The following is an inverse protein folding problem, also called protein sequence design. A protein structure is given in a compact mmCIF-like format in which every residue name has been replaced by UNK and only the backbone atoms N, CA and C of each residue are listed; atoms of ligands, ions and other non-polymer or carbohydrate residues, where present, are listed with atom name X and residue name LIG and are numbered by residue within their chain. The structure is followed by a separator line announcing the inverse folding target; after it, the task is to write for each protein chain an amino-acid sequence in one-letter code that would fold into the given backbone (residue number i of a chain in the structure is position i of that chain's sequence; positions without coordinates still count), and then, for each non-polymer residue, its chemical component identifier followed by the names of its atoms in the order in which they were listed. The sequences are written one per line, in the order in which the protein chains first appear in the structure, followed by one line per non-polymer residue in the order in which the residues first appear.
data_IF_061235955019
#
_entry.id   IF_061235955019
#
_cell.length_a   1.000
_cell.length_b   1.000
_cell.length_c   1.000
_cell.angle_alpha   90.00
_cell.angle_beta   90.00
_cell.angle_gamma   90.00
#
_symmetry.space_group_name_H-M   'P 1'
#
loop_
_entity.id
_entity.type
_entity.pdbx_description
1 polymer ?
#
# COMPACT_ATOMS: atom_id res chain seq x y z
N UNK A 1 11.78 -28.26 84.25
CA UNK A 1 12.68 -29.63 83.23
C UNK A 1 12.26 -29.16 81.54
N UNK A 2 13.33 -29.62 80.83
CA UNK A 2 14.86 -29.11 80.94
C UNK A 2 15.57 -28.30 80.49
N UNK A 3 16.66 -28.04 81.00
CA UNK A 3 17.99 -27.42 80.56
C UNK A 3 18.40 -28.53 78.50
N UNK A 4 19.34 -27.71 78.01
CA UNK A 4 20.27 -28.63 77.45
C UNK A 4 20.71 -27.29 76.02
N UNK A 5 21.46 -26.45 76.63
CA UNK A 5 23.22 -26.58 76.05
C UNK A 5 23.23 -25.96 74.93
N UNK A 6 24.10 -25.26 74.36
CA UNK A 6 25.11 -24.82 73.50
C UNK A 6 25.83 -25.86 72.94
N UNK A 7 25.75 -26.05 71.96
CA UNK A 7 27.50 -26.17 70.67
C UNK A 7 27.60 -25.69 70.09
N UNK A 8 28.61 -24.97 69.75
CA UNK A 8 29.24 -23.96 68.72
C UNK A 8 29.65 -25.44 67.29
N UNK A 9 29.79 -25.05 66.27
CA UNK A 9 30.42 -25.64 65.17
C UNK A 9 30.85 -24.27 64.28
N UNK A 10 32.50 -24.58 64.52
CA UNK A 10 33.37 -23.71 64.01
C UNK A 10 33.45 -23.08 62.41
N UNK A 11 33.81 -21.78 61.94
CA UNK A 11 34.22 -21.36 60.89
C UNK A 11 35.10 -22.02 60.09
N UNK A 12 34.90 -21.30 58.61
CA UNK A 12 35.71 -21.71 57.74
C UNK A 12 35.58 -22.65 56.50
N UNK A 13 35.59 -22.69 54.80
CA UNK A 13 35.76 -21.13 54.25
C UNK A 13 35.16 -22.06 52.55
N UNK A 14 34.53 -21.20 51.70
CA UNK A 14 34.60 -21.05 50.65
C UNK A 14 34.11 -20.08 49.89
N UNK A 15 35.26 -19.46 49.09
CA UNK A 15 35.09 -18.38 47.56
C UNK A 15 33.97 -17.21 47.33
N UNK A 16 34.07 -16.09 47.23
CA UNK A 16 32.61 -15.28 47.71
C UNK A 16 32.60 -15.27 45.69
N UNK A 17 31.04 -13.86 45.70
CA UNK A 17 30.45 -13.11 44.51
C UNK A 17 30.20 -12.66 45.43
N UNK A 18 30.61 -11.02 44.79
CA UNK A 18 29.90 -10.17 45.31
C UNK A 18 28.15 -10.19 44.44
N UNK A 19 27.09 -10.35 45.55
CA UNK A 19 25.84 -10.43 44.67
C UNK A 19 25.71 -8.93 45.14
N UNK A 20 25.87 -8.05 43.80
CA UNK A 20 25.62 -7.02 43.03
C UNK A 20 23.95 -6.77 43.67
N UNK A 21 23.50 -5.61 44.03
CA UNK A 21 22.41 -5.24 43.86
C UNK A 21 20.93 -5.90 43.10
N UNK A 22 20.00 -6.16 43.92
CA UNK A 22 18.49 -6.58 43.42
C UNK A 22 18.58 -5.69 42.26
N UNK A 23 17.86 -7.15 41.27
CA UNK A 23 17.70 -6.86 40.15
C UNK A 23 16.37 -5.57 40.26
N UNK A 24 16.19 -4.66 38.88
CA UNK A 24 15.34 -3.87 39.25
C UNK A 24 14.70 -4.75 37.82
N UNK A 25 13.28 -4.91 37.48
CA UNK A 25 12.63 -5.71 36.66
C UNK A 25 12.86 -4.61 35.33
N UNK A 26 14.35 -5.54 34.69
CA UNK A 26 14.25 -4.89 33.12
C UNK A 26 13.58 -5.58 32.07
N UNK A 27 12.44 -4.81 31.11
CA UNK A 27 11.68 -5.54 30.48
C UNK A 27 12.64 -6.61 29.56
N UNK A 28 12.33 -8.13 29.79
CA UNK A 28 12.61 -8.70 29.50
C UNK A 28 13.15 -8.87 27.55
N UNK A 29 14.18 -9.03 27.13
CA UNK A 29 14.19 -8.87 26.08
C UNK A 29 15.77 -8.07 25.36
N UNK A 30 15.95 -8.24 24.20
CA UNK A 30 16.83 -7.21 23.08
C UNK A 30 16.48 -6.54 22.75
N UNK A 31 17.15 -5.18 23.04
CA UNK A 31 16.10 -4.34 22.59
C UNK A 31 14.68 -3.39 23.36
N UNK A 32 14.75 -3.68 24.44
CA UNK A 32 13.70 -3.75 25.52
C UNK A 32 13.93 -1.98 25.94
N UNK A 33 12.52 -1.46 26.20
CA UNK A 33 12.40 -0.17 27.08
C UNK A 33 11.76 -0.19 27.65
N UNK A 34 11.36 -0.04 28.99
CA UNK A 34 10.71 0.39 30.46
C UNK A 34 10.22 1.82 29.89
N UNK A 35 8.99 2.17 29.99
CA UNK A 35 8.36 3.15 30.33
C UNK A 35 6.55 3.35 31.03
N UNK A 36 6.77 3.56 32.41
CA UNK A 36 5.97 3.73 33.38
C UNK A 36 5.74 2.35 33.51
N UNK A 37 4.80 1.44 33.17
CA UNK A 37 4.07 0.28 33.71
C UNK A 37 4.06 -0.28 32.38
N UNK A 38 4.45 0.15 31.25
CA UNK A 38 4.45 -1.02 29.88
C UNK A 38 6.04 -0.89 29.40
N UNK A 39 6.32 -2.74 28.81
CA UNK A 39 7.75 -2.71 28.02
C UNK A 39 7.04 -2.52 26.77
N UNK A 40 8.21 -1.99 26.00
CA UNK A 40 8.11 -1.75 24.53
C UNK A 40 9.61 -3.12 23.87
N UNK A 41 9.37 -3.43 23.09
CA UNK A 41 10.20 -4.55 22.69
C UNK A 41 10.56 -4.26 20.64
N UNK A 42 11.18 -3.62 20.53
CA UNK A 42 12.09 -3.50 19.01
C UNK A 42 12.37 -4.93 18.49
N UNK A 43 11.33 -4.51 17.03
CA UNK A 43 11.63 -5.51 15.96
C UNK A 43 12.32 -5.27 15.10
N UNK A 44 13.33 -5.51 14.44
CA UNK A 44 14.23 -4.85 13.11
C UNK A 44 13.48 -5.46 12.23
N UNK A 45 13.03 -7.13 12.39
CA UNK A 45 12.58 -8.13 11.38
C UNK A 45 11.50 -7.60 10.52
N UNK A 46 11.42 -6.91 9.55
CA UNK A 46 10.40 -6.06 8.57
C UNK A 46 9.22 -7.48 8.61
N UNK A 47 7.77 -6.60 8.86
CA UNK A 47 6.40 -7.40 8.77
C UNK A 47 5.61 -6.71 8.38
N UNK A 48 4.47 -7.68 7.73
CA UNK A 48 3.78 -7.05 7.52
C UNK A 48 2.69 -6.76 8.47
N UNK A 49 1.84 -5.81 8.72
CA UNK A 49 0.93 -5.65 9.97
C UNK A 49 -0.17 -6.32 10.72
N UNK A 50 -0.16 -7.60 10.14
CA UNK A 50 -0.84 -8.44 10.45
C UNK A 50 0.04 -9.48 11.19
N UNK A 51 1.54 -9.71 10.33
CA UNK A 51 2.32 -10.75 10.89
C UNK A 51 2.97 -10.00 12.32
N UNK A 52 3.11 -8.82 12.27
CA UNK A 52 3.63 -7.59 13.44
C UNK A 52 2.75 -7.87 14.92
N UNK A 53 1.72 -7.98 14.14
CA UNK A 53 0.38 -7.69 15.53
C UNK A 53 0.43 -9.29 15.73
N UNK A 54 0.56 -10.45 15.20
CA UNK A 54 0.18 -11.58 15.50
C UNK A 54 1.92 -11.87 16.64
N UNK A 55 3.11 -11.49 15.67
CA UNK A 55 4.26 -11.60 16.87
C UNK A 55 3.92 -10.95 18.36
N UNK A 56 3.65 -9.68 18.26
CA UNK A 56 3.24 -9.29 19.80
C UNK A 56 2.55 -9.83 20.46
N UNK A 57 1.18 -10.40 19.74
CA UNK A 57 0.04 -11.01 20.67
C UNK A 57 0.91 -12.66 21.06
N UNK A 58 2.12 -13.37 20.63
CA UNK A 58 2.55 -14.37 21.37
C UNK A 58 3.41 -14.28 22.12
N UNK A 59 3.98 -12.32 22.30
CA UNK A 59 4.89 -11.81 23.17
C UNK A 59 4.21 -11.71 24.37
N UNK A 60 3.01 -11.73 24.36
CA UNK A 60 1.89 -11.47 25.45
C UNK A 60 1.47 -9.87 25.21
N UNK A 61 1.56 -8.89 24.04
CA UNK A 61 1.30 -7.67 24.35
C UNK A 61 0.80 -7.46 22.76
N UNK A 62 0.84 -6.40 22.66
CA UNK A 62 0.06 -5.79 21.09
C UNK A 62 1.54 -4.60 20.27
N UNK A 63 1.29 -4.94 19.11
CA UNK A 63 1.68 -3.77 18.96
C UNK A 63 1.26 -2.36 19.48
N UNK A 64 2.18 -2.08 19.82
CA UNK A 64 2.84 -0.61 20.80
C UNK A 64 1.47 0.43 20.09
N UNK A 65 0.80 1.06 21.31
CA UNK A 65 -0.06 2.55 20.62
C UNK A 65 0.50 3.58 21.78
N UNK A 66 0.55 4.39 21.04
CA UNK A 66 1.15 5.64 21.42
C UNK A 66 0.07 6.91 22.36
N UNK A 67 -0.04 6.61 23.19
CA UNK A 67 -1.05 7.05 24.04
C UNK A 67 -1.17 8.89 24.59
N UNK A 68 0.27 9.19 24.68
CA UNK A 68 0.42 10.89 25.04
C UNK A 68 1.77 11.34 24.27
N UNK A 69 2.04 12.29 24.10
CA UNK A 69 3.35 13.30 23.91
C UNK A 69 4.44 12.82 24.38
N UNK A 70 4.55 12.93 25.61
CA UNK A 70 5.80 12.47 26.75
C UNK A 70 5.90 11.27 26.00
N UNK A 71 5.33 9.79 26.07
CA UNK A 71 5.82 8.44 25.64
C UNK A 71 6.19 8.94 24.64
N UNK A 72 5.38 9.55 23.53
CA UNK A 72 6.03 9.71 21.79
C UNK A 72 7.60 9.90 22.39
N UNK A 73 7.90 11.27 22.81
CA UNK A 73 9.06 11.82 23.29
C UNK A 73 10.12 10.71 23.50
N UNK A 74 9.80 10.21 24.30
CA UNK A 74 10.57 9.01 25.30
C UNK A 74 10.93 8.27 23.78
N UNK A 75 9.58 7.31 23.57
CA UNK A 75 10.28 6.43 22.57
C UNK A 75 11.04 6.58 21.38
N UNK A 76 10.55 7.33 20.95
CA UNK A 76 11.58 8.56 19.65
C UNK A 76 12.69 8.89 20.06
N UNK A 77 12.99 9.57 21.05
CA UNK A 77 14.26 9.50 21.74
C UNK A 77 15.18 8.22 21.78
N UNK A 78 14.26 7.33 22.12
CA UNK A 78 15.57 5.37 22.07
C UNK A 78 15.55 5.09 20.69
N UNK A 79 15.07 5.24 20.51
CA UNK A 79 14.62 5.33 18.50
C UNK A 79 15.85 6.14 17.99
N UNK A 80 16.06 7.25 18.21
CA UNK A 80 17.11 7.80 18.00
C UNK A 80 18.10 7.89 17.99
N UNK A 81 18.34 7.54 19.38
CA UNK A 81 19.41 7.11 19.76
C UNK A 81 20.46 5.70 19.43
N UNK A 82 19.41 4.69 19.04
CA UNK A 82 19.87 3.30 18.90
C UNK A 82 19.38 3.00 17.58
N UNK A 83 18.89 3.57 16.81
CA UNK A 83 18.15 3.23 15.78
C UNK A 83 19.62 2.39 15.18
N UNK A 84 21.01 2.77 14.68
CA UNK A 84 21.84 2.07 14.18
C UNK A 84 22.14 0.20 14.67
N UNK A 85 21.80 0.32 16.11
CA UNK A 85 22.00 -0.70 16.98
C UNK A 85 20.03 -1.74 16.70
N UNK A 86 19.61 -1.38 16.70
CA UNK A 86 17.70 -1.64 16.63
C UNK A 86 17.87 -2.01 15.14
N UNK A 87 18.38 -1.38 13.87
CA UNK A 87 17.32 -1.59 12.45
C UNK A 87 18.87 -1.92 11.84
N UNK A 88 20.19 -1.92 12.01
CA UNK A 88 21.15 -2.33 11.29
C UNK A 88 20.94 -1.84 9.79
N UNK A 89 20.56 -0.54 9.87
CA UNK A 89 21.05 0.37 8.18
C UNK A 89 20.18 -0.23 7.24
N UNK A 90 18.95 -0.95 7.60
CA UNK A 90 17.85 -1.94 6.83
C UNK A 90 17.73 -0.27 5.77
N UNK A 91 17.63 -0.79 4.28
CA UNK A 91 17.38 0.56 3.59
C UNK A 91 16.10 -0.39 2.97
N UNK A 92 15.68 1.35 2.08
CA UNK A 92 14.26 1.25 2.48
C UNK A 92 14.07 1.79 0.63
N UNK A 93 15.29 2.01 0.07
CA UNK A 93 15.68 1.64 -1.49
C UNK A 93 15.11 1.18 -2.29
N UNK A 94 14.61 -0.38 -1.82
CA UNK A 94 14.57 -1.24 -2.49
C UNK A 94 13.03 -0.96 -3.43
N UNK A 95 11.96 -0.48 -2.71
CA UNK A 95 10.99 0.24 -3.02
C UNK A 95 11.18 0.72 -4.00
N UNK A 96 11.96 2.05 -4.39
CA UNK A 96 12.12 2.39 -5.15
C UNK A 96 12.49 1.78 -6.95
N UNK A 97 13.54 0.47 -6.09
CA UNK A 97 14.21 -0.09 -7.70
C UNK A 97 13.13 -1.06 -8.85
N UNK A 98 12.19 -1.25 -7.68
CA UNK A 98 10.64 -1.51 -8.31
C UNK A 98 10.12 -1.19 -8.99
N UNK A 99 9.64 -0.17 -8.81
CA UNK A 99 8.69 0.66 -9.67
C UNK A 99 9.83 1.60 -10.52
N UNK A 100 11.03 1.80 -10.21
CA UNK A 100 11.60 2.69 -11.23
C UNK A 100 12.54 1.80 -12.43
N UNK A 101 12.24 0.15 -12.23
CA UNK A 101 12.37 -0.67 -13.08
C UNK A 101 11.02 -1.00 -14.09
N UNK A 102 10.02 -0.90 -13.05
CA UNK A 102 8.78 -1.23 -14.41
C UNK A 102 8.35 0.40 -14.78
N UNK A 103 8.39 1.27 -14.48
CA UNK A 103 8.59 2.52 -14.87
C UNK A 103 9.39 2.82 -16.52
N UNK A 104 10.48 2.50 -16.03
CA UNK A 104 12.06 1.93 -17.46
C UNK A 104 11.06 1.43 -18.26
N UNK A 105 10.60 0.25 -18.24
CA UNK A 105 10.06 -1.24 -19.10
C UNK A 105 8.59 -0.28 -19.56
N UNK A 106 7.90 0.06 -18.66
CA UNK A 106 6.18 1.15 -19.32
C UNK A 106 6.88 1.69 -20.26
N UNK A 107 7.80 2.42 -20.22
CA UNK A 107 7.91 4.00 -21.18
C UNK A 107 8.67 3.62 -22.51
N UNK A 108 9.63 2.43 -22.38
CA UNK A 108 10.31 1.61 -23.57
C UNK A 108 9.14 1.27 -24.31
N UNK A 109 8.32 0.66 -24.20
CA UNK A 109 6.79 -0.10 -24.93
C UNK A 109 5.97 0.80 -25.69
N UNK A 110 5.87 1.79 -24.53
CA UNK A 110 5.03 3.18 -25.26
C UNK A 110 5.56 3.65 -26.26
N UNK A 111 7.16 4.06 -26.17
CA UNK A 111 8.30 4.78 -26.83
C UNK A 111 8.12 4.25 -28.20
N UNK A 112 8.42 2.75 -28.49
CA UNK A 112 8.02 1.51 -29.48
C UNK A 112 7.01 1.84 -30.04
N UNK A 113 5.89 1.50 -29.30
CA UNK A 113 4.87 1.73 -30.15
C UNK A 113 4.12 2.51 -30.43
N UNK A 114 4.15 4.18 -29.91
CA UNK A 114 4.25 5.59 -30.67
C UNK A 114 5.21 6.08 -31.61
N UNK A 115 6.36 5.73 -32.07
CA UNK A 115 6.49 5.71 -33.43
C UNK A 115 6.69 4.83 -33.99
N UNK A 116 6.51 3.83 -34.19
CA UNK A 116 5.74 2.52 -35.26
C UNK A 116 4.33 3.21 -35.64
N UNK A 117 3.74 3.73 -34.92
CA UNK A 117 2.51 4.24 -34.76
C UNK A 117 2.56 5.56 -35.99
N UNK A 118 3.32 6.89 -35.84
CA UNK A 118 3.25 7.62 -36.49
C UNK A 118 4.41 7.71 -38.10
N UNK A 119 4.98 6.57 -37.86
CA UNK A 119 5.79 6.42 -39.04
C UNK A 119 4.49 5.48 -40.03
N UNK A 120 4.05 4.99 -39.43
CA UNK A 120 2.59 3.98 -40.20
C UNK A 120 3.60 2.29 -40.36
N UNK A 121 4.18 1.92 -39.19
CA UNK A 121 5.36 0.75 -39.59
C UNK A 121 4.89 -0.03 -38.34
N UNK A 122 3.58 -0.11 -37.89
CA UNK A 122 3.25 -0.89 -36.84
C UNK A 122 3.44 -2.62 -37.31
N UNK A 123 3.19 -2.89 -38.43
CA UNK A 123 3.97 -4.11 -38.88
C UNK A 123 4.97 -4.88 -38.78
N UNK A 124 5.97 -3.37 -38.45
CA UNK A 124 7.74 -3.86 -38.92
C UNK A 124 7.89 -3.93 -37.54
N UNK A 125 7.17 -3.47 -36.24
CA UNK A 125 7.65 -3.46 -34.72
C UNK A 125 7.63 -4.85 -34.34
N UNK A 126 8.22 -5.37 -33.40
CA UNK A 126 8.48 -6.98 -32.82
C UNK A 126 7.17 -6.37 -31.49
N UNK A 127 6.57 -5.24 -31.55
CA UNK A 127 4.99 -5.63 -30.54
C UNK A 127 4.36 -6.27 -30.67
N UNK A 128 3.36 -7.06 -29.81
CA UNK A 128 2.71 -7.85 -29.94
C UNK A 128 0.96 -6.99 -29.98
N UNK A 129 0.96 -6.06 -30.85
CA UNK A 129 -0.60 -5.44 -31.14
C UNK A 129 -1.51 -6.66 -31.87
N UNK A 130 -2.77 -6.75 -30.71
CA UNK A 130 -4.16 -6.82 -31.26
C UNK A 130 -4.32 -6.64 -32.28
N UNK A 131 -4.94 -7.62 -33.50
CA UNK A 131 -5.66 -6.69 -34.49
C UNK A 131 -6.99 -6.20 -34.42
N UNK A 132 -7.86 -5.16 -34.64
CA UNK A 132 -8.46 -4.48 -34.40
C UNK A 132 -10.01 -5.20 -35.32
N UNK A 133 -11.08 -5.08 -34.47
CA UNK A 133 -12.23 -5.61 -34.82
C UNK A 133 -12.89 -4.51 -35.62
N UNK A 134 -12.49 -4.34 -36.83
CA UNK A 134 -13.24 -3.01 -37.81
C UNK A 134 -15.02 -3.33 -37.54
N UNK A 135 -15.38 -2.71 -37.45
CA UNK A 135 -17.21 -2.71 -37.04
C UNK A 135 -17.86 -1.23 -37.54
N UNK A 136 -18.47 -1.03 -38.72
CA UNK A 136 -18.92 -0.09 -39.24
C UNK A 136 -19.68 0.65 -38.50
N UNK A 137 -19.12 2.10 -38.66
CA UNK A 137 -19.53 3.51 -37.51
C UNK A 137 -21.07 3.12 -37.54
N UNK A 138 -21.76 2.94 -38.05
CA UNK A 138 -23.68 3.45 -37.87
C UNK A 138 -24.40 2.08 -37.67
N UNK A 139 -23.78 1.04 -37.15
CA UNK A 139 -24.55 -0.30 -35.97
C UNK A 139 -24.82 0.59 -34.69
N UNK A 140 -25.87 -0.15 -34.40
CA UNK A 140 -26.26 0.31 -32.78
C UNK A 140 -25.10 -0.89 -32.15
N UNK A 141 -24.92 0.04 -30.98
CA UNK A 141 -23.93 -1.31 -29.91
C UNK A 141 -22.58 -1.74 -30.18
N UNK A 142 -22.37 -0.87 -31.24
CA UNK A 142 -21.23 -0.81 -31.78
C UNK A 142 -19.79 -0.65 -30.65
N UNK A 143 -20.02 -0.72 -29.45
CA UNK A 143 -19.17 -0.58 -28.57
C UNK A 143 -19.26 -2.41 -28.31
N UNK A 144 -20.14 -2.61 -28.01
CA UNK A 144 -20.16 -4.52 -27.59
C UNK A 144 -19.51 -5.03 -28.88
N UNK A 145 -20.11 -4.54 -30.39
CA UNK A 145 -19.37 -5.47 -31.66
C UNK A 145 -17.88 -5.19 -31.63
N UNK A 146 -17.33 -4.63 -31.67
CA UNK A 146 -16.07 -4.14 -31.81
C UNK A 146 -15.04 -4.54 -30.98
N UNK A 147 -15.67 -5.92 -29.66
CA UNK A 147 -15.07 -6.87 -28.68
C UNK A 147 -14.07 -7.78 -29.83
N UNK A 148 -12.96 -8.19 -29.85
CA UNK A 148 -12.41 -8.69 -30.75
C UNK A 148 -12.60 -10.42 -30.42
N UNK A 149 -12.09 -10.94 -31.10
CA UNK A 149 -12.17 -12.61 -30.29
C UNK A 149 -11.03 -13.22 -29.78
N UNK A 150 -11.42 -14.17 -28.80
CA UNK A 150 -10.49 -14.30 -27.24
C UNK A 150 -10.97 -13.24 -26.21
N UNK A 151 -12.31 -12.62 -26.47
CA UNK A 151 -12.26 -11.47 -25.41
C UNK A 151 -13.91 -11.21 -25.39
N UNK A 152 -14.46 -11.46 -24.37
CA UNK A 152 -16.68 -11.29 -24.32
C UNK A 152 -16.32 -9.92 -23.65
N UNK A 153 -17.74 -9.33 -23.22
CA UNK A 153 -18.63 -8.79 -22.35
C UNK A 153 -19.26 -9.61 -21.78
N UNK A 154 -19.03 -9.55 -20.07
CA UNK A 154 -19.49 -9.87 -19.52
C UNK A 154 -19.75 -9.09 -17.88
N UNK A 155 -20.90 -9.59 -17.27
CA UNK A 155 -20.90 -9.43 -15.91
C UNK A 155 -19.66 -8.86 -14.74
N UNK A 156 -19.24 -7.95 -14.57
CA UNK A 156 -18.43 -7.45 -13.68
C UNK A 156 -18.63 -8.27 -12.11
N UNK A 157 -17.21 -8.79 -11.73
CA UNK A 157 -17.48 -9.41 -10.43
C UNK A 157 -16.97 -8.21 -9.33
N UNK A 158 -16.57 -7.07 -9.42
CA UNK A 158 -16.65 -5.63 -9.22
C UNK A 158 -18.00 -5.52 -8.45
N UNK A 159 -18.46 -5.63 -7.31
CA UNK A 159 -19.80 -4.95 -6.91
C UNK A 159 -20.23 -3.51 -7.25
N UNK A 160 -21.09 -3.39 -7.88
CA UNK A 160 -21.69 -1.77 -8.56
C UNK A 160 -21.45 -1.72 -10.12
N UNK A 161 -20.08 -2.68 -10.68
CA UNK A 161 -19.08 -1.97 -11.69
C UNK A 161 -20.41 -2.49 -13.47
N UNK A 162 -21.51 -3.21 -12.55
CA UNK A 162 -22.49 -3.95 -14.18
C UNK A 162 -21.30 -4.99 -14.81
N UNK A 163 -20.68 -4.22 -15.82
CA UNK A 163 -20.81 -5.08 -16.99
C UNK A 163 -18.65 -4.71 -16.72
N UNK A 164 -17.98 -5.86 -17.10
CA UNK A 164 -16.55 -5.58 -17.32
C UNK A 164 -15.95 -6.60 -18.61
N UNK A 165 -14.83 -5.92 -19.07
CA UNK A 165 -14.39 -7.42 -20.33
C UNK A 165 -13.40 -8.54 -19.65
N UNK A 166 -13.51 -9.57 -20.34
CA UNK A 166 -12.57 -10.76 -19.85
C UNK A 166 -12.55 -11.29 -21.13
N UNK A 167 -11.21 -11.97 -20.73
CA UNK A 167 -10.50 -12.69 -21.45
C UNK A 167 -11.11 -14.23 -21.72
N UNK A 168 -11.59 -14.26 -22.76
CA UNK A 168 -11.42 -15.89 -23.33
C UNK A 168 -10.30 -16.75 -24.07
N UNK A 169 -9.04 -16.21 -24.41
CA UNK A 169 -7.77 -16.69 -24.35
C UNK A 169 -6.53 -16.04 -23.41
N UNK A 170 -5.32 -16.66 -23.63
CA UNK A 170 -4.37 -16.01 -22.76
C UNK A 170 -3.87 -14.93 -24.09
N UNK A 171 -3.47 -13.82 -22.71
CA UNK A 171 -2.82 -12.15 -23.83
C UNK A 171 -2.03 -12.23 -22.82
N UNK A 172 -0.77 -12.46 -23.63
CA UNK A 172 0.58 -12.16 -23.20
C UNK A 172 0.87 -10.58 -22.43
N UNK A 173 1.80 -10.73 -21.50
CA UNK A 173 1.94 -8.89 -20.98
C UNK A 173 2.59 -8.57 -22.05
N UNK A 174 2.27 -7.23 -22.32
CA UNK A 174 2.75 -5.98 -23.24
C UNK A 174 2.34 -5.99 -24.54
N UNK A 175 0.71 -6.83 -24.68
CA UNK A 175 0.13 -6.84 -25.57
C UNK A 175 -0.68 -5.52 -25.81
N UNK A 176 -0.62 -4.57 -26.40
CA UNK A 176 -1.08 -3.64 -27.54
C UNK A 176 -2.69 -3.87 -27.36
N UNK A 177 -3.54 -3.61 -27.31
CA UNK A 177 -5.08 -3.99 -27.22
C UNK A 177 -5.89 -3.44 -28.27
N UNK A 178 -5.98 -1.86 -28.15
CA UNK A 178 -6.54 -0.70 -28.83
C UNK A 178 -6.49 0.73 -28.46
N UNK A 179 -6.68 1.22 -29.44
CA UNK A 179 -7.36 2.78 -29.56
C UNK A 179 -8.72 2.66 -28.31
N UNK A 180 -8.41 3.40 -27.43
CA UNK A 180 -9.76 4.13 -26.71
C UNK A 180 -10.30 4.78 -27.51
N UNK A 181 -11.58 4.59 -28.30
CA UNK A 181 -12.63 5.32 -29.04
C UNK A 181 -13.86 5.69 -28.20
N UNK A 182 -14.37 7.61 -28.16
CA UNK A 182 -15.31 7.82 -27.87
C UNK A 182 -15.03 9.86 -29.19
N UNK A 183 -16.13 10.23 -28.10
CA UNK A 183 -16.24 11.83 -28.64
C UNK A 183 -15.36 12.51 -28.02
N UNK A 184 -14.76 13.87 -28.84
CA UNK A 184 -14.08 14.57 -28.31
C UNK A 184 -14.54 16.07 -27.31
N UNK A 185 -14.48 15.90 -26.23
CA UNK A 185 -15.14 16.83 -25.14
C UNK A 185 -14.13 17.59 -24.15
N UNK A 186 -14.06 19.20 -23.84
CA UNK A 186 -13.38 19.98 -23.60
C UNK A 186 -13.67 20.09 -21.93
N UNK A 187 -15.15 20.24 -22.17
CA UNK A 187 -15.99 20.08 -20.28
C UNK A 187 -16.56 19.02 -20.21
N UNK A 188 -16.51 17.94 -20.24
CA UNK A 188 -17.68 16.69 -19.65
C UNK A 188 -18.40 16.81 -18.45
N UNK A 189 -19.64 16.57 -18.53
CA UNK A 189 -20.10 16.71 -17.29
C UNK A 189 -20.05 15.40 -16.37
N UNK A 190 -19.86 14.03 -16.49
CA UNK A 190 -19.76 13.10 -16.44
C UNK A 190 -18.52 12.65 -16.94
N UNK A 191 -17.33 12.01 -15.97
CA UNK A 191 -16.23 11.75 -16.18
C UNK A 191 -15.80 10.31 -16.45
N UNK A 192 -17.28 9.32 -16.30
CA UNK A 192 -17.37 8.00 -15.96
C UNK A 192 -16.89 6.77 -17.11
N UNK A 193 -17.00 7.69 -18.16
CA UNK A 193 -16.24 7.36 -19.71
C UNK A 193 -15.28 8.15 -20.25
N UNK A 194 -14.43 9.07 -19.41
CA UNK A 194 -13.80 10.02 -20.00
C UNK A 194 -12.01 9.66 -19.87
N UNK A 195 -11.41 9.42 -20.95
CA UNK A 195 -9.79 9.86 -20.45
C UNK A 195 -9.64 10.89 -20.94
N UNK A 196 -8.74 11.28 -19.94
CA UNK A 196 -7.84 13.08 -20.14
C UNK A 196 -6.71 12.78 -21.44
N UNK A 197 -6.58 13.23 -22.36
CA UNK A 197 -5.76 13.53 -23.57
C UNK A 197 -4.64 14.19 -23.34
N UNK A 198 -3.17 14.04 -24.11
CA UNK A 198 -2.25 15.52 -23.75
C UNK A 198 -2.61 16.00 -24.96
N UNK A 199 -3.46 17.25 -25.01
CA UNK A 199 -3.95 18.12 -25.63
C UNK A 199 -2.96 19.72 -25.86
N UNK A 200 -1.55 19.79 -25.16
CA UNK A 200 -1.28 21.23 -24.98
C UNK A 200 -1.47 21.77 -23.51
N UNK A 201 -2.08 23.28 -24.07
CA UNK A 201 -2.51 24.01 -22.46
C UNK A 201 -3.89 23.79 -22.05
N UNK A 202 -4.91 23.25 -22.83
CA UNK A 202 -6.12 22.67 -22.80
C UNK A 202 -5.92 21.45 -22.74
N UNK A 203 -7.62 21.18 -21.24
CA UNK A 203 -7.80 19.74 -20.88
C UNK A 203 -8.58 19.79 -22.23
N UNK A 204 -8.00 18.25 -22.88
CA UNK A 204 -9.46 17.85 -24.03
C UNK A 204 -9.74 16.26 -23.41
N UNK A 205 -11.02 15.33 -23.43
CA UNK A 205 -10.70 14.46 -23.15
C UNK A 205 -11.97 13.35 -24.46
N UNK A 206 -11.55 12.36 -24.17
CA UNK A 206 -12.25 10.84 -24.99
C UNK A 206 -13.02 10.75 -24.33
N UNK A 207 -14.87 11.11 -24.87
CA UNK A 207 -15.86 10.23 -23.58
C UNK A 207 -16.44 9.31 -24.67
N UNK A 208 -15.93 7.79 -23.90
CA UNK A 208 -16.82 6.59 -24.78
C UNK A 208 -17.93 6.41 -24.24
N UNK A 209 -19.04 7.55 -23.09
CA UNK A 209 -20.61 6.99 -22.94
C UNK A 209 -20.76 6.85 -23.91
N UNK A 210 -21.50 7.16 -25.16
CA UNK A 210 -21.89 7.17 -26.12
C UNK A 210 -21.41 5.74 -27.11
N UNK A 211 -21.91 4.39 -26.93
CA UNK A 211 -22.10 3.14 -26.94
C UNK A 211 -22.00 3.06 -28.53
N UNK A 212 -22.60 3.73 -29.60
CA UNK A 212 -22.86 3.63 -31.37
C UNK A 212 -20.98 4.11 -31.73
N UNK A 213 -20.48 5.32 -31.49
CA UNK A 213 -19.37 5.87 -30.91
C UNK A 213 -18.24 5.16 -30.62
N UNK A 214 -17.95 4.89 -29.04
CA UNK A 214 -17.04 4.19 -28.76
C UNK A 214 -17.18 2.47 -28.58
N UNK A 215 -15.70 2.10 -28.24
CA UNK A 215 -15.79 0.56 -28.78
C UNK A 215 -15.69 -0.22 -27.10
N UNK A 216 -15.11 -1.73 -27.24
CA UNK A 216 -14.87 -2.37 -26.02
C UNK A 216 -14.28 -2.05 -24.84
N UNK A 217 -13.30 -0.96 -24.93
CA UNK A 217 -12.83 -0.84 -24.09
C UNK A 217 -13.50 0.02 -23.09
N UNK A 218 -14.31 0.59 -23.59
CA UNK A 218 -15.21 1.64 -22.75
C UNK A 218 -15.76 0.78 -21.34
N UNK A 219 -16.30 -0.39 -21.25
CA UNK A 219 -16.46 -1.55 -20.62
C UNK A 219 -15.45 -2.31 -19.56
N UNK A 220 -13.68 -1.92 -19.60
CA UNK A 220 -13.09 -2.51 -18.69
C UNK A 220 -13.11 -1.41 -17.24
N UNK A 221 -12.96 -2.28 -16.16
CA UNK A 221 -13.35 -1.10 -14.95
C UNK A 221 -11.83 -1.20 -14.45
N UNK A 222 -12.24 -0.43 -13.40
CA UNK A 222 -11.29 0.48 -12.17
C UNK A 222 -10.82 -0.95 -11.24
N UNK A 223 -9.20 -0.66 -11.69
CA UNK A 223 -8.73 -1.98 -10.76
C UNK A 223 -8.42 -0.99 -9.02
N UNK A 224 -8.70 -2.19 -8.21
CA UNK A 224 -8.98 -1.91 -6.47
C UNK A 224 -7.41 -2.08 -6.30
N UNK A 225 -6.49 -2.62 -6.76
CA UNK A 225 -5.21 -2.63 -6.03
C UNK A 225 -4.05 -3.33 -7.59
N UNK A 226 -3.24 -3.41 -7.09
CA UNK A 226 -1.70 -3.48 -8.28
C UNK A 226 -2.15 -5.12 -8.74
N UNK A 227 -2.41 -5.94 -7.25
CA UNK A 227 -2.68 -7.04 -7.94
C UNK A 227 -3.79 -7.60 -8.80
N UNK A 228 -4.87 -6.86 -9.12
CA UNK A 228 -5.52 -6.83 -10.08
C UNK A 228 -5.61 -6.43 -10.97
N UNK A 229 -4.86 -4.80 -11.06
CA UNK A 229 -4.13 -4.72 -12.12
C UNK A 229 -3.80 -5.17 -13.12
N UNK A 230 -4.32 -5.52 -14.33
CA UNK A 230 -3.48 -6.33 -15.64
C UNK A 230 -3.83 -5.26 -16.47
N UNK A 231 -4.23 -4.18 -16.48
CA UNK A 231 -3.78 -3.16 -18.04
C UNK A 231 -3.83 -1.93 -17.16
N UNK A 232 -2.97 -1.25 -18.56
CA UNK A 232 -2.68 0.31 -18.11
C UNK A 232 -3.12 1.18 -19.46
N UNK A 233 -2.70 2.42 -19.65
CA UNK A 233 -3.00 3.13 -20.46
C UNK A 233 -1.71 4.45 -21.14
N UNK A 234 -1.60 4.47 -22.11
CA UNK A 234 -0.83 5.63 -22.74
C UNK A 234 -1.12 6.49 -23.86
N UNK A 235 -0.36 7.74 -23.70
CA UNK A 235 -1.00 8.36 -25.24
C UNK A 235 0.25 8.43 -26.41
N UNK A 236 -0.35 8.53 -27.70
CA UNK A 236 0.38 8.56 -28.51
C UNK A 236 -0.11 10.16 -29.11
N UNK A 237 0.37 11.27 -29.14
CA UNK A 237 0.03 12.55 -29.48
C UNK A 237 -1.71 12.57 -28.80
N UNK A 238 -2.85 12.78 -29.86
CA UNK A 238 -3.86 13.04 -28.65
C UNK A 238 -4.74 11.72 -28.92
N UNK A 239 -4.17 10.65 -28.94
CA UNK A 239 -4.66 9.38 -29.01
C UNK A 239 -4.30 8.49 -27.64
N UNK A 240 -5.50 7.77 -27.19
CA UNK A 240 -5.23 7.18 -26.10
C UNK A 240 -4.88 5.38 -26.34
N UNK A 241 -4.37 4.47 -26.19
CA UNK A 241 -4.25 3.24 -26.16
C UNK A 241 -4.03 2.47 -24.55
N UNK A 242 -5.10 1.38 -24.62
CA UNK A 242 -4.57 -0.09 -23.68
C UNK A 242 -3.74 -0.90 -23.72
N UNK A 243 -3.07 -1.22 -22.70
CA UNK A 243 -2.48 -2.71 -23.49
C UNK A 243 -1.87 -3.31 -21.94
N UNK A 244 -1.59 -4.51 -22.15
CA UNK A 244 -1.47 -5.46 -21.18
C UNK A 244 -0.40 -5.36 -19.86
N UNK A 245 0.05 -4.89 -18.70
CA UNK A 245 0.98 -4.90 -17.66
C UNK A 245 1.77 -6.34 -17.22
N UNK A 246 0.82 -6.89 -17.16
CA UNK A 246 1.03 -9.20 -17.16
C UNK A 246 0.42 -9.81 -17.81
N UNK A 247 0.96 -11.36 -17.95
CA UNK A 247 -0.08 -11.99 -18.30
C UNK A 247 -1.19 -12.39 -18.20
N UNK A 248 -2.31 -12.51 -18.75
CA UNK A 248 -3.81 -12.36 -18.38
C UNK A 248 -4.33 -13.73 -18.90
N UNK A 249 -4.26 -14.68 -18.11
CA UNK A 249 -5.08 -16.12 -18.30
C UNK A 249 -6.42 -15.65 -18.70
N UNK A 250 -6.90 -17.02 -19.52
CA UNK A 250 -8.64 -16.66 -19.92
C UNK A 250 -9.64 -16.84 -18.50
N UNK A 251 -10.46 -15.91 -18.73
CA UNK A 251 -11.13 -16.06 -17.48
C UNK A 251 -10.63 -14.92 -16.62
N UNK A 252 -10.20 -14.03 -16.65
CA UNK A 252 -10.25 -12.96 -15.57
C UNK A 252 -10.06 -11.68 -16.80
N UNK A 253 -10.98 -10.59 -15.75
CA UNK A 253 -11.32 -9.38 -16.00
C UNK A 253 -10.50 -8.60 -16.31
N UNK A 254 -10.01 -7.61 -17.22
CA UNK A 254 -9.21 -6.89 -17.76
C UNK A 254 -9.63 -5.22 -16.91
N UNK A 255 -8.45 -4.99 -15.95
CA UNK A 255 -8.68 -3.91 -14.96
C UNK A 255 -7.60 -2.84 -15.08
N UNK A 256 -7.70 -1.79 -15.33
CA UNK A 256 -7.04 -0.74 -15.44
C UNK A 256 -6.95 0.39 -14.34
N UNK A 257 -6.08 1.34 -14.03
CA UNK A 257 -6.42 2.59 -13.06
C UNK A 257 -7.07 3.19 -13.74
N UNK A 258 -7.77 3.59 -13.22
CA UNK A 258 -8.40 5.31 -14.00
C UNK A 258 -7.99 6.80 -13.19
N UNK A 259 -6.59 6.54 -12.34
CA UNK A 259 -6.52 7.81 -12.22
C UNK A 259 -6.54 8.25 -10.83
N UNK A 260 -5.76 9.03 -9.97
CA UNK A 260 -5.92 9.36 -8.74
C UNK A 260 -7.20 9.90 -8.26
N UNK A 261 -8.09 11.17 -9.27
CA UNK A 261 -9.18 12.00 -8.83
C UNK A 261 -10.22 10.99 -9.20
N UNK A 262 -10.25 10.15 -10.11
CA UNK A 262 -11.07 9.17 -10.05
C UNK A 262 -11.56 8.16 -9.55
N UNK A 263 -10.17 7.23 -8.55
CA UNK A 263 -10.14 6.43 -8.26
C UNK A 263 -10.13 6.99 -6.58
N UNK A 264 -10.28 8.07 -6.05
CA UNK A 264 -10.73 8.61 -5.21
C UNK A 264 -12.35 8.72 -5.12
N UNK A 265 -12.67 9.22 -5.96
CA UNK A 265 -14.50 9.01 -5.91
C UNK A 265 -14.54 8.14 -5.77
N UNK A 266 -14.24 6.91 -6.10
CA UNK A 266 -14.42 4.95 -6.15
C UNK A 266 -13.92 4.36 -4.93
N UNK A 267 -13.27 5.28 -3.94
CA UNK A 267 -12.61 5.46 -2.40
C UNK A 267 -11.74 4.54 -2.68
N UNK A 268 -10.54 4.46 -3.83
CA UNK A 268 -9.41 4.00 -3.87
C UNK A 268 -8.62 4.56 -4.04
N UNK A 269 -7.50 4.38 -3.70
CA UNK A 269 -6.52 5.34 -3.30
C UNK A 269 -5.16 4.39 -4.06
N UNK A 270 -4.80 4.65 -4.88
CA UNK A 270 -2.88 4.82 -5.14
C UNK A 270 -2.10 5.50 -4.89
N UNK A 271 -1.62 5.04 -3.73
CA UNK A 271 -0.31 5.59 -2.88
C UNK A 271 0.39 4.55 -3.11
N UNK A 272 1.62 5.49 -3.41
CA UNK A 272 3.27 5.10 -3.30
C UNK A 272 3.96 5.00 -2.22
N UNK A 273 4.56 4.04 -1.46
CA UNK A 273 4.90 3.79 -0.24
C UNK A 273 6.33 4.73 -0.12
N UNK A 274 6.54 5.63 -1.63
CA UNK A 274 8.48 6.23 -1.53
C UNK A 274 7.40 7.57 -1.34
N UNK A 275 6.21 7.64 -1.63
CA UNK A 275 6.13 9.02 -1.48
C UNK A 275 5.72 9.63 0.05
N UNK A 276 5.78 8.49 1.10
CA UNK A 276 5.78 8.55 2.43
C UNK A 276 7.46 8.28 3.55
N UNK A 277 8.16 7.81 2.54
CA UNK A 277 9.27 7.16 2.68
C UNK A 277 10.12 7.93 1.84
N UNK A 278 11.01 9.06 2.11
CA UNK A 278 12.08 9.39 1.42
C UNK A 278 12.97 8.78 1.65
N UNK A 279 14.10 8.45 0.59
CA UNK A 279 15.35 8.00 0.54
C UNK A 279 16.05 8.56 1.78
N UNK A 280 16.61 7.34 2.94
CA UNK A 280 17.07 7.13 4.05
C UNK A 280 16.47 7.49 5.34
N UNK A 281 15.25 7.54 5.05
CA UNK A 281 14.07 7.39 6.43
C UNK A 281 14.34 5.99 6.90
N UNK A 282 14.18 6.40 8.35
CA UNK A 282 13.80 5.28 9.55
C UNK A 282 12.39 4.65 9.35
N UNK A 283 11.88 4.01 9.34
CA UNK A 283 10.76 3.87 9.43
C UNK A 283 10.26 2.26 10.63
N UNK A 284 9.23 2.51 11.96
CA UNK A 284 8.91 1.82 12.52
C UNK A 284 7.49 1.73 12.70
N UNK A 285 6.49 0.69 12.14
CA UNK A 285 4.98 0.73 12.58
C UNK A 285 4.91 0.50 14.24
N UNK A 286 4.04 1.61 14.79
CA UNK A 286 3.11 1.38 15.84
C UNK A 286 1.75 1.67 15.81
N UNK A 287 1.15 0.16 16.12
CA UNK A 287 0.08 0.44 16.68
C UNK A 287 -1.30 0.64 15.81
N UNK A 288 -2.58 -0.35 15.72
CA UNK A 288 -3.75 0.41 14.74
C UNK A 288 -5.19 0.93 15.50
N UNK A 289 -5.37 2.26 15.39
CA UNK A 289 -6.39 2.55 15.85
C UNK A 289 -7.87 2.92 14.81
N UNK A 290 -9.07 2.69 15.34
CA UNK A 290 -10.09 2.07 15.12
C UNK A 290 -10.78 3.46 15.25
N UNK A 291 -11.72 4.10 14.39
CA UNK A 291 -12.89 5.07 14.60
C UNK A 291 -14.30 4.71 14.79
N UNK A 292 -14.76 4.68 16.27
CA UNK A 292 -15.87 3.85 16.34
C UNK A 292 -16.84 5.17 15.98
N UNK A 293 -18.38 4.36 15.80
CA UNK A 293 -20.07 5.26 15.83
C UNK A 293 -19.88 6.47 16.68
N UNK A 294 -19.57 6.36 17.97
CA UNK A 294 -20.02 6.95 18.84
C UNK A 294 -18.87 7.66 19.21
N UNK A 295 -17.61 8.20 17.78
CA UNK A 295 -16.79 8.72 17.49
C UNK A 295 -15.48 8.87 18.95
N UNK A 296 -14.88 7.58 19.46
CA UNK A 296 -14.29 7.54 20.02
C UNK A 296 -13.01 6.48 19.41
N UNK A 297 -11.89 7.06 19.63
CA UNK A 297 -11.01 6.06 19.07
C UNK A 297 -10.41 4.85 19.79
N UNK A 298 -10.08 3.50 19.06
CA UNK A 298 -10.04 2.71 20.04
C UNK A 298 -8.57 1.97 19.36
N UNK A 299 -8.29 1.12 20.41
CA UNK A 299 -7.05 -0.05 19.48
C UNK A 299 -7.97 -1.47 19.08
N UNK A 300 -7.13 -1.81 18.39
CA UNK A 300 -7.60 -3.47 17.85
C UNK A 300 -7.59 -4.32 18.74
N UNK A 301 -7.54 -4.26 20.29
CA UNK A 301 -8.40 -5.11 21.14
C UNK A 301 -9.24 -4.30 22.24
N UNK A 302 -9.59 -3.01 21.68
CA UNK A 302 -11.23 -3.00 21.97
C UNK A 302 -10.78 -1.98 23.23
N UNK A 303 -9.44 -1.54 23.09
CA UNK A 303 -9.12 -0.15 24.43
C UNK A 303 -9.66 0.54 23.92
N UNK A 304 -9.68 1.97 24.86
CA UNK A 304 -10.19 3.35 24.55
C UNK A 304 -8.83 4.36 24.50
N UNK A 305 -8.70 4.65 23.36
CA UNK A 305 -7.47 5.57 23.32
C UNK A 305 -7.31 6.91 24.18
N UNK A 306 -6.56 7.51 25.62
CA UNK A 306 -6.61 8.17 26.09
C UNK A 306 -5.78 9.12 25.55
N UNK A 307 -5.91 10.36 24.86
CA UNK A 307 -5.08 11.35 23.87
C UNK A 307 -5.28 12.30 24.73
N UNK A 308 -3.83 12.91 24.65
CA UNK A 308 -3.37 14.72 24.77
C UNK A 308 -2.95 15.09 23.33
N UNK A 309 -3.63 15.02 22.18
CA UNK A 309 -2.69 16.09 21.48
C UNK A 309 -1.65 15.92 20.26
N UNK A 310 -1.26 14.20 20.16
CA UNK A 310 -0.47 13.36 19.41
C UNK A 310 -0.62 13.80 17.62
N UNK A 311 -2.02 13.73 17.64
CA UNK A 311 -2.08 14.00 15.85
C UNK A 311 -3.78 15.15 16.02
N UNK A 312 -3.28 16.57 15.54
CA UNK A 312 -4.66 17.44 15.15
C UNK A 312 -5.29 16.89 14.51
N UNK A 313 -4.62 16.13 13.57
CA UNK A 313 -5.33 16.21 12.11
C UNK A 313 -6.14 14.85 11.86
N UNK A 314 -5.84 14.09 13.25
CA UNK A 314 -5.94 12.05 12.19
C UNK A 314 -7.13 12.54 11.84
N UNK A 315 -8.58 12.47 12.58
CA UNK A 315 -9.89 12.10 11.90
C UNK A 315 -10.22 13.17 10.88
N UNK A 316 -9.63 14.34 10.22
CA UNK A 316 -9.88 15.09 8.84
C UNK A 316 -9.02 14.17 7.96
N UNK A 317 -8.24 13.62 7.82
CA UNK A 317 -7.37 13.05 7.08
C UNK A 317 -7.84 11.55 6.92
N UNK A 318 -8.59 10.58 8.23
CA UNK A 318 -8.64 9.65 7.52
C UNK A 318 -10.12 9.19 7.83
N UNK A 319 -11.36 9.73 8.20
CA UNK A 319 -12.29 9.54 8.26
C UNK A 319 -12.90 8.72 9.77
N UNK A 320 -13.28 7.94 9.32
CA UNK A 320 -14.03 6.65 10.18
C UNK A 320 -12.88 5.27 9.72
N UNK A 321 -11.92 5.06 9.16
CA UNK A 321 -10.69 4.03 8.73
C UNK A 321 -10.14 3.85 10.18
N UNK A 322 -9.89 2.52 9.87
CA UNK A 322 -8.88 1.86 11.12
C UNK A 322 -7.60 2.61 10.35
N UNK A 323 -7.00 3.19 11.15
CA UNK A 323 -5.01 3.37 10.54
C UNK A 323 -4.37 2.52 11.69
N UNK A 324 -3.36 2.52 10.61
CA UNK A 324 -1.75 2.29 11.52
C UNK A 324 -1.31 3.89 11.93
N UNK A 325 -0.53 3.46 12.41
CA UNK A 325 0.39 4.83 12.70
C UNK A 325 1.97 4.14 12.25
N UNK A 326 2.92 4.90 11.68
CA UNK A 326 4.46 5.06 11.61
C UNK A 326 5.09 6.14 12.03
N UNK A 327 6.11 5.57 12.85
CA UNK A 327 7.05 5.98 13.55
C UNK A 327 8.14 6.66 12.37
N UNK A 328 8.06 7.56 11.82
CA UNK A 328 9.71 7.35 10.95
C UNK A 328 10.08 8.50 11.39
N UNK A 329 12.07 8.58 10.49
CA UNK A 329 12.81 9.60 10.97
C UNK A 329 13.47 10.01 9.95
N UNK A 330 12.99 11.54 9.56
CA UNK A 330 12.90 12.11 8.26
C UNK A 330 13.91 13.62 8.72
N UNK A 331 14.60 14.16 7.86
CA UNK A 331 14.86 15.41 8.29
C UNK A 331 15.33 15.84 9.73
N UNK A 332 16.18 14.54 10.03
CA UNK A 332 16.61 14.82 11.08
C UNK A 332 15.90 14.49 13.00
N UNK A 333 14.71 14.62 12.56
CA UNK A 333 13.12 14.15 13.57
C UNK A 333 12.43 13.12 12.69
N UNK A 334 12.28 12.76 14.23
CA UNK A 334 11.47 11.76 14.17
C UNK A 334 9.94 12.10 14.39
N UNK A 335 9.18 11.48 13.60
CA UNK A 335 7.49 12.26 13.36
C UNK A 335 6.15 10.96 13.26
N UNK A 336 5.26 11.18 13.79
CA UNK A 336 4.25 10.51 13.50
C UNK A 336 3.55 10.53 12.41
N UNK A 337 3.22 9.84 11.24
CA UNK A 337 2.49 9.83 10.56
C UNK A 337 1.15 8.62 10.54
N UNK A 338 0.14 9.04 9.64
CA UNK A 338 -0.33 7.98 9.53
C UNK A 338 -0.04 7.54 8.17
N UNK A 339 -0.55 5.42 8.87
CA UNK A 339 -0.23 4.82 7.81
C UNK A 339 -1.22 4.84 6.51
N UNK A 340 -1.07 5.26 5.49
CA UNK A 340 -1.87 4.97 4.23
C UNK A 340 -2.66 3.41 3.63
N UNK A 341 -3.00 3.88 2.88
CA UNK A 341 -3.65 2.51 2.40
C UNK A 341 -2.79 2.06 1.51
N UNK A 342 -1.36 1.38 1.40
CA UNK A 342 -0.85 0.75 0.44
C UNK A 342 -1.13 -0.56 -0.50
N UNK A 343 -2.16 -1.11 -0.10
CA UNK A 343 -2.66 -2.07 -1.03
C UNK A 343 -2.17 -2.02 -2.38
N UNK A 344 -2.78 -1.07 -2.66
CA UNK A 344 -2.61 -0.86 -4.55
C UNK A 344 -1.33 -0.41 -5.10
N UNK A 345 0.41 -0.51 -4.39
CA UNK A 345 1.50 -1.00 -4.14
C UNK A 345 1.66 -2.05 -4.11
N UNK A 346 1.43 -2.65 -3.08
CA UNK A 346 1.87 -3.64 -2.29
C UNK A 346 1.00 -4.96 -2.62
N UNK A 347 1.15 -6.34 -2.60
CA UNK A 347 0.43 -7.65 -2.82
C UNK A 347 0.06 -7.81 -1.23
N UNK A 348 -0.27 -8.76 -1.25
CA UNK A 348 -0.97 -9.67 0.05
C UNK A 348 0.00 -9.68 1.17
N UNK A 349 1.25 -9.28 1.23
CA UNK A 349 1.73 -8.17 2.13
C UNK A 349 1.93 -7.07 2.36
N UNK A 350 1.40 -6.34 2.80
CA UNK A 350 1.52 -5.21 3.14
C UNK A 350 3.06 -4.53 3.24
N UNK A 351 3.10 -3.21 3.40
CA UNK A 351 4.48 -2.45 3.55
C UNK A 351 5.21 -3.22 4.97
N UNK A 352 6.46 -3.82 4.62
CA UNK A 352 7.01 -4.59 5.96
C UNK A 352 7.62 -3.34 6.49
N UNK A 353 7.68 -3.21 7.91
CA UNK A 353 8.56 -2.48 8.14
C UNK A 353 8.74 -2.91 9.60
N UNK A 354 9.82 -2.79 10.27
CA UNK A 354 9.77 -2.80 11.64
C UNK A 354 8.76 -2.14 12.33
N UNK A 355 8.78 -3.31 13.44
CA UNK A 355 7.74 -3.01 14.67
C UNK A 355 7.74 -2.89 15.91
N UNK A 356 6.94 -2.09 16.91
CA UNK A 356 7.39 -2.30 18.60
C UNK A 356 5.72 -2.91 19.04
N UNK A 357 6.29 -3.79 19.60
CA UNK A 357 5.69 -4.29 20.86
C UNK A 357 5.38 -3.65 22.05
N UNK A 358 4.22 -3.59 22.75
CA UNK A 358 4.13 -3.26 23.98
C UNK A 358 3.52 -4.35 24.89
N UNK A 359 3.61 -4.40 25.92
CA UNK A 359 3.18 -5.24 27.04
C UNK A 359 3.39 -4.79 28.83
N UNK A 360 2.32 -5.01 29.17
CA UNK A 360 1.80 -4.75 31.06
C UNK A 360 2.70 -5.10 31.50
N UNK A 361 3.42 -4.52 32.63
CA UNK A 361 4.20 -5.40 33.65
C UNK A 361 3.25 -6.42 34.30
N UNK A 362 3.62 -7.98 33.99
CA UNK A 362 3.46 -8.78 34.50
C UNK A 362 2.20 -10.00 34.09
N UNK A 363 1.97 -10.12 32.53
CA UNK A 363 1.05 -11.15 32.55
C UNK A 363 1.28 -12.63 32.03
#
# INVERSE_FOLDING_TARGET
MAKLNEKRILSFLIIGALVSSIHTAECGGHHSLKWTNHCYSFHAEKRSRDDASYVCHQEGGYLAVINSKEEESFIAGYLHRNKDTIFDNTDFSHLKHEEEYLMREKTKIEREYCKHYFEGTLEQSTLNVLRKNEISPSLPNRAQLTTPPGFSIRRSLIPRANMGVWTDAFVPKHTILAEYEGEFVESPTDFTYCWQIDSGPHKLFIDGKNENISNWLRYVNCARNAFEENTDTFNCGSKKFYYTIKDVHPNNELLVWYGTSYGKWLDIEKINPENDFPNGSLNARIGSIYYTRDKSWINNDHTHVTYTNWSRDLKARTGNRSVGLILTYRNGEWQWIPERDYSYYVTNNSVELPFVCESSEGT
#
